data_IF_036202681164
#
_entry.id   IF_036202681164
#
_cell.length_a   1.000
_cell.length_b   1.000
_cell.length_c   1.000
_cell.angle_alpha   90.00
_cell.angle_beta   90.00
_cell.angle_gamma   90.00
#
_symmetry.space_group_name_H-M   'P 1'
#
loop_
_entity.id
_entity.type
_entity.pdbx_description
1 polymer ?
#
# COMPACT_ATOMS: atom_id res chain seq x y z
N UNK A 1 19.66 -1.99 -3.85
CA UNK A 1 19.57 -3.14 -3.07
C UNK A 1 17.83 -3.83 -3.30
N UNK A 2 17.40 -4.71 -2.84
CA UNK A 2 16.08 -5.15 -3.82
C UNK A 2 15.41 -5.59 -2.12
N UNK A 3 14.15 -4.87 -2.02
CA UNK A 3 13.32 -4.77 -1.20
C UNK A 3 12.19 -5.90 -2.27
N UNK A 4 11.69 -6.96 -1.29
CA UNK A 4 10.82 -7.05 -2.04
C UNK A 4 9.41 -6.22 -2.08
N UNK A 5 8.70 -6.83 -2.98
CA UNK A 5 7.64 -5.65 -3.58
C UNK A 5 6.54 -5.04 -1.81
N UNK A 6 5.91 -6.60 -1.07
CA UNK A 6 5.56 -6.18 -0.19
C UNK A 6 6.00 -5.08 1.00
N UNK A 7 7.41 -5.51 1.12
CA UNK A 7 8.42 -4.48 1.93
C UNK A 7 7.97 -2.75 1.47
N UNK A 8 8.33 -3.02 0.14
CA UNK A 8 8.10 -1.51 -0.60
C UNK A 8 6.58 -0.93 -0.55
N UNK A 9 5.67 -2.12 -0.25
CA UNK A 9 4.17 -1.50 -0.15
C UNK A 9 3.81 -1.40 1.15
N UNK A 10 4.34 -1.82 2.30
CA UNK A 10 4.72 -1.40 3.67
C UNK A 10 5.29 -0.23 4.05
N UNK A 11 6.38 0.39 3.25
CA UNK A 11 7.11 1.28 3.39
C UNK A 11 5.91 2.64 2.50
N UNK A 12 5.47 2.27 1.77
CA UNK A 12 4.47 3.02 1.08
C UNK A 12 3.59 3.47 1.72
N UNK A 13 2.99 2.59 2.75
CA UNK A 13 1.36 2.84 3.93
C UNK A 13 2.67 4.08 4.76
N UNK A 14 3.17 3.72 5.60
CA UNK A 14 3.88 4.53 6.55
C UNK A 14 3.97 5.85 6.05
N UNK A 15 4.89 5.88 4.76
CA UNK A 15 5.28 7.20 4.36
C UNK A 15 4.38 8.01 3.82
N UNK A 16 2.54 7.18 3.23
CA UNK A 16 1.49 8.33 3.04
C UNK A 16 1.05 8.83 3.95
N UNK A 17 0.88 7.97 4.89
CA UNK A 17 0.24 8.59 6.59
C UNK A 17 1.29 10.23 6.88
N UNK A 18 2.43 9.85 6.88
CA UNK A 18 3.36 10.81 6.59
C UNK A 18 3.50 11.91 5.77
N UNK A 19 2.81 11.74 4.62
CA UNK A 19 2.68 12.57 3.26
C UNK A 19 1.58 13.27 3.66
N UNK A 20 0.14 12.98 3.94
CA UNK A 20 -1.01 13.39 4.41
C UNK A 20 -1.01 14.36 5.80
N UNK A 21 0.15 14.22 6.39
CA UNK A 21 -0.10 15.39 7.75
C UNK A 21 1.31 16.35 7.75
N UNK A 22 2.21 15.97 6.32
CA UNK A 22 3.34 16.85 6.38
C UNK A 22 3.15 18.38 5.64
N UNK A 23 3.62 19.44 5.76
CA UNK A 23 4.12 20.65 4.79
C UNK A 23 4.55 20.49 3.42
N UNK A 24 4.89 21.71 3.28
CA UNK A 24 4.92 21.93 1.25
C UNK A 24 6.56 21.42 1.40
N UNK A 25 7.42 21.48 2.67
CA UNK A 25 8.52 20.69 2.41
C UNK A 25 8.86 19.55 2.93
N UNK A 26 7.98 19.01 4.01
CA UNK A 26 8.04 17.25 3.72
C UNK A 26 6.74 16.76 2.45
N UNK A 27 6.24 17.28 1.90
CA UNK A 27 5.38 16.74 0.32
C UNK A 27 6.33 17.06 -0.78
N UNK A 28 7.79 17.70 -0.82
CA UNK A 28 9.05 17.09 -1.50
C UNK A 28 9.72 16.32 -0.77
N UNK A 29 10.53 16.10 0.18
CA UNK A 29 11.06 15.27 0.88
C UNK A 29 10.60 14.00 0.61
N UNK A 30 9.43 13.42 1.23
CA UNK A 30 9.22 12.40 1.20
C UNK A 30 8.68 11.52 -0.16
N UNK A 31 8.86 11.75 -1.25
CA UNK A 31 9.02 11.27 -2.32
C UNK A 31 10.38 11.00 -2.70
N UNK A 32 11.33 11.98 -2.23
CA UNK A 32 12.64 11.50 -2.93
C UNK A 32 13.18 10.42 -1.59
N UNK A 33 12.87 10.45 -0.50
CA UNK A 33 13.45 9.29 0.39
C UNK A 33 12.81 8.04 -0.07
N UNK A 34 11.24 7.90 -0.72
CA UNK A 34 11.00 6.60 -1.02
C UNK A 34 11.35 6.25 -2.02
N UNK A 35 11.69 7.25 -2.87
CA UNK A 35 12.43 6.34 -4.55
C UNK A 35 13.81 6.40 -3.53
N UNK A 36 14.56 6.99 -3.21
CA UNK A 36 15.94 6.13 -2.31
C UNK A 36 16.17 4.72 -1.93
N UNK A 37 15.04 4.46 -1.54
CA UNK A 37 14.98 3.09 -0.94
C UNK A 37 14.29 2.07 -1.73
N UNK A 38 13.58 2.55 -2.49
CA UNK A 38 12.65 1.18 -3.45
C UNK A 38 13.59 1.76 -4.62
N UNK A 39 14.11 2.70 -5.24
CA UNK A 39 14.86 2.37 -6.60
C UNK A 39 13.54 2.94 -7.77
N UNK A 40 12.53 3.96 -7.58
CA UNK A 40 11.59 3.76 -8.04
C UNK A 40 11.55 5.18 -9.13
N UNK A 41 10.64 5.25 -10.26
CA UNK A 41 10.96 6.20 -10.25
C UNK A 41 10.24 7.47 -9.57
N UNK A 42 10.07 8.89 -9.19
CA UNK A 42 9.32 9.69 -8.91
C UNK A 42 8.27 9.95 -8.83
N UNK A 43 7.88 10.38 -10.37
CA UNK A 43 6.09 10.16 -10.71
C UNK A 43 5.88 8.72 -10.37
N UNK A 44 6.42 7.68 -9.63
CA UNK A 44 5.50 6.60 -9.67
C UNK A 44 5.67 6.37 -8.13
N UNK A 45 6.68 6.86 -7.30
CA UNK A 45 6.70 7.35 -5.88
C UNK A 45 5.38 8.14 -5.77
N UNK A 46 5.25 9.12 -6.22
CA UNK A 46 3.95 10.25 -6.34
C UNK A 46 2.46 9.47 -6.39
N UNK A 47 2.24 8.69 -7.44
CA UNK A 47 1.24 8.20 -7.56
C UNK A 47 0.81 6.43 -6.48
N UNK A 48 2.02 6.67 -6.50
CA UNK A 48 1.74 5.32 -5.23
C UNK A 48 1.75 5.67 -3.82
N UNK A 49 1.77 6.86 -3.33
CA UNK A 49 1.53 7.91 -2.01
C UNK A 49 0.02 8.15 -2.42
N UNK A 50 -0.37 8.69 -3.16
CA UNK A 50 -1.54 8.98 -3.61
C UNK A 50 -2.51 7.62 -3.75
N UNK A 51 -2.42 6.59 -4.24
CA UNK A 51 -2.97 5.44 -4.17
C UNK A 51 -3.28 4.55 -2.60
N UNK A 52 -2.40 4.92 -1.95
CA UNK A 52 -2.17 4.17 -0.67
C UNK A 52 -3.07 5.24 0.59
N UNK A 53 -3.20 6.27 -0.06
CA UNK A 53 -4.25 7.30 0.65
C UNK A 53 -6.03 6.99 0.26
N UNK A 54 -5.64 6.22 -1.22
CA UNK A 54 -7.11 6.18 -1.72
C UNK A 54 -7.58 4.80 -0.84
N UNK A 55 -8.79 5.09 0.08
CA UNK A 55 -9.26 3.93 0.96
C UNK A 55 -9.84 3.29 -0.19
N UNK A 56 -9.41 1.50 -0.18
CA UNK A 56 -10.27 0.80 -1.16
C UNK A 56 -11.37 0.43 0.00
N UNK A 57 -13.13 0.71 -0.66
CA UNK A 57 -13.69 -0.11 0.40
C UNK A 57 -13.56 -1.74 0.32
N UNK A 58 -13.19 -2.65 1.11
CA UNK A 58 -12.98 -3.92 1.17
C UNK A 58 -14.68 -4.06 1.10
N UNK A 59 -14.81 -4.75 -0.14
CA UNK A 59 -15.77 -5.91 -0.21
C UNK A 59 -15.92 -7.06 0.56
N UNK A 60 -16.86 -6.94 1.37
CA UNK A 60 -17.09 -7.89 1.83
C UNK A 60 -17.18 -9.68 1.50
N UNK A 61 -15.69 -10.19 2.34
CA UNK A 61 -15.60 -11.66 1.75
C UNK A 61 -16.78 -12.49 1.94
N UNK A 62 -17.50 -13.21 0.84
CA UNK A 62 -18.31 -14.20 1.09
C UNK A 62 -17.70 -15.15 1.87
N UNK A 63 -18.44 -15.40 2.83
CA UNK A 63 -18.02 -16.84 3.88
C UNK A 63 -18.87 -17.53 2.92
N UNK A 64 -17.87 -18.52 2.18
CA UNK A 64 -17.94 -20.26 1.96
C UNK A 64 -18.15 -20.68 2.82
N UNK A 65 -19.44 -21.13 3.15
CA UNK A 65 -20.19 -22.34 3.97
C UNK A 65 -19.53 -23.43 2.94
N UNK A 66 -18.58 -23.83 3.89
CA UNK A 66 -17.77 -25.48 3.38
C UNK A 66 -18.98 -26.08 4.27
N UNK A 67 -20.07 -26.26 3.26
CA UNK A 67 -21.05 -27.18 3.22
C UNK A 67 -20.03 -28.52 3.20
N UNK A 68 -19.42 -29.07 3.75
CA UNK A 68 -18.87 -30.64 4.02
C UNK A 68 -19.85 -31.01 5.10
N UNK A 69 -19.72 -32.31 4.56
CA UNK A 69 -20.99 -33.13 5.53
C UNK A 69 -22.58 -33.59 4.93
N UNK A 70 -22.85 -34.38 4.31
CA UNK A 70 -23.87 -35.24 4.84
C UNK A 70 -24.22 -36.11 3.59
N UNK A 71 -23.56 -37.09 3.08
CA UNK A 71 -24.15 -38.06 2.39
C UNK A 71 -23.69 -39.48 3.52
N UNK A 72 -24.95 -40.18 4.50
CA UNK A 72 -24.87 -41.42 4.24
C UNK A 72 -25.22 -41.99 3.11
N UNK A 73 -24.73 -42.95 3.02
CA UNK A 73 -25.53 -44.31 1.90
C UNK A 73 -26.66 -44.80 2.98
#
# INVERSE_FOLDING_TARGET
MALTMSHRQAVTQEQALAYRSADRAGKRRIPDELVDLTGWHGNYARAALLGALVIKPVRPAIPTCKVSLLTPS
#
